data_IF_235165997775
#
_entry.id   IF_235165997775
#
_cell.length_a   1.000
_cell.length_b   1.000
_cell.length_c   1.000
_cell.angle_alpha   90.00
_cell.angle_beta   90.00
_cell.angle_gamma   90.00
#
_symmetry.space_group_name_H-M   'P 1'
#
loop_
_entity.id
_entity.type
_entity.pdbx_description
1 polymer ?
#
# COMPACT_ATOMS: atom_id res chain seq x y z
N UNK A 1 -5.01 19.26 0.06
CA UNK A 1 -5.85 18.38 -0.46
C UNK A 1 -7.06 18.80 -1.86
N UNK A 2 -6.98 18.43 -2.87
CA UNK A 2 -7.68 18.93 -4.19
C UNK A 2 -9.22 18.33 -3.42
N UNK A 3 -10.26 19.26 -3.57
CA UNK A 3 -11.58 18.92 -2.86
C UNK A 3 -12.35 17.86 -4.00
N UNK A 4 -12.78 16.92 -3.41
CA UNK A 4 -13.49 15.95 -3.69
C UNK A 4 -12.58 15.24 -4.55
N UNK A 5 -11.44 15.29 -4.54
CA UNK A 5 -10.60 13.88 -5.12
C UNK A 5 -9.78 12.58 -3.74
N UNK A 6 -9.67 11.68 -3.91
CA UNK A 6 -9.01 10.55 -3.21
C UNK A 6 -7.33 10.96 -3.46
N UNK A 7 -6.88 11.17 -2.09
CA UNK A 7 -5.21 11.49 -1.93
C UNK A 7 -4.57 10.54 -2.36
N UNK A 8 -3.64 11.35 -3.21
CA UNK A 8 -2.78 10.86 -4.38
C UNK A 8 -1.40 10.09 -3.30
N UNK A 9 -1.17 10.50 -1.67
CA UNK A 9 -0.66 9.96 -0.89
C UNK A 9 -1.61 8.67 -0.55
N UNK A 10 -2.81 8.42 -0.33
CA UNK A 10 -3.22 7.20 -0.10
C UNK A 10 -3.09 6.37 -0.92
N UNK A 11 -3.34 6.27 -2.66
CA UNK A 11 -3.25 5.59 -3.06
C UNK A 11 -1.53 5.24 -3.89
N UNK A 12 -0.72 6.01 -3.53
CA UNK A 12 0.67 5.24 -3.86
C UNK A 12 1.42 4.63 -2.60
N UNK A 13 0.70 4.80 -1.46
CA UNK A 13 0.58 3.82 -0.41
C UNK A 13 -0.11 2.73 -0.74
N UNK A 14 -1.05 2.79 -0.97
CA UNK A 14 -1.86 1.44 -1.54
C UNK A 14 -1.04 0.71 -2.62
N UNK A 15 -0.22 1.49 -3.64
CA UNK A 15 0.52 1.01 -4.45
C UNK A 15 1.64 0.49 -4.11
N UNK A 16 2.34 0.64 -3.18
CA UNK A 16 3.40 0.19 -2.67
C UNK A 16 3.07 -1.05 -2.28
N UNK A 17 1.80 -1.30 -1.13
CA UNK A 17 1.56 -2.11 -0.53
C UNK A 17 1.14 -3.54 -1.34
N UNK A 18 0.81 -3.30 -2.29
CA UNK A 18 -0.45 -4.12 -3.10
C UNK A 18 1.23 -4.58 -4.16
N UNK A 19 1.56 -3.57 -4.22
CA UNK A 19 2.85 -4.10 -5.27
C UNK A 19 3.93 -5.18 -4.52
N UNK A 20 4.31 -5.12 -3.75
CA UNK A 20 4.89 -5.83 -2.47
C UNK A 20 4.05 -7.15 -2.55
N UNK A 21 2.81 -6.99 -2.07
CA UNK A 21 2.09 -8.29 -1.74
C UNK A 21 1.71 -9.09 -3.00
N UNK A 22 1.88 -8.37 -4.26
CA UNK A 22 2.28 -9.51 -5.85
C UNK A 22 3.52 -9.78 -6.51
N UNK A 23 4.27 -9.35 -6.21
CA UNK A 23 5.74 -9.24 -7.00
C UNK A 23 7.15 -9.77 -5.67
N UNK A 24 6.47 -9.36 -4.58
CA UNK A 24 7.88 -10.31 -3.58
C UNK A 24 7.25 -11.43 -3.25
N UNK A 25 8.45 -12.43 -3.32
CA UNK A 25 8.33 -13.54 -2.45
C UNK A 25 8.49 -13.63 -1.00
N UNK A 26 9.32 -12.75 -0.71
CA UNK A 26 9.86 -12.76 0.82
C UNK A 26 8.72 -11.14 1.23
N UNK A 27 7.68 -12.12 1.80
CA UNK A 27 6.70 -10.93 2.38
C UNK A 27 7.00 -10.34 3.47
N UNK A 28 7.29 -8.80 4.16
CA UNK A 28 7.32 -8.46 5.47
C UNK A 28 6.23 -8.50 5.56
N UNK A 29 4.97 -7.41 5.08
CA UNK A 29 3.63 -7.59 4.95
C UNK A 29 2.88 -8.07 3.83
N UNK A 30 1.49 -8.79 4.25
CA UNK A 30 0.53 -9.21 2.63
C UNK A 30 -0.74 -8.30 2.79
N UNK A 31 -0.57 -7.28 1.80
CA UNK A 31 -1.90 -6.41 1.51
C UNK A 31 -2.25 -7.15 0.33
N UNK A 32 -2.77 -8.01 0.23
CA UNK A 32 -3.50 -9.17 -0.75
C UNK A 32 -4.77 -8.12 -1.46
N UNK A 33 -5.49 -6.83 -1.08
CA UNK A 33 -6.58 -6.28 -1.15
C UNK A 33 -6.10 -5.26 -1.95
N UNK A 34 -4.83 -4.25 -1.02
CA UNK A 34 -4.58 -3.32 -1.89
C UNK A 34 -4.47 -3.16 -3.36
N UNK A 35 -4.23 -3.92 -3.96
CA UNK A 35 -3.87 -3.96 -5.34
C UNK A 35 -4.92 -3.86 -6.22
N UNK A 36 -5.79 -4.84 -5.59
CA UNK A 36 -7.00 -4.88 -6.97
C UNK A 36 -8.00 -3.41 -6.55
N UNK A 37 -7.82 -3.01 -5.02
CA UNK A 37 -8.28 -1.59 -4.99
C UNK A 37 -8.22 -0.24 -5.86
N UNK A 38 -7.01 -0.73 -6.26
CA UNK A 38 -6.34 0.33 -7.62
C UNK A 38 -7.05 0.12 -8.81
N UNK A 39 -7.42 1.40 -9.24
CA UNK A 39 -7.98 1.40 -10.65
C UNK A 39 -6.48 1.22 -11.33
N UNK A 40 -6.50 0.67 -12.80
CA UNK A 40 -5.14 0.41 -13.81
C UNK A 40 -4.71 1.48 -13.93
N UNK A 41 -5.44 2.43 -14.05
CA UNK A 41 -5.08 3.66 -14.47
C UNK A 41 -3.61 4.53 -13.45
N UNK A 42 -4.20 4.31 -12.29
CA UNK A 42 -3.33 4.27 -11.05
C UNK A 42 -2.25 3.91 -11.33
N UNK A 43 -2.23 2.48 -11.18
CA UNK A 43 -1.59 1.62 -11.22
C UNK A 43 -0.21 1.36 -12.18
N UNK A 44 -0.76 1.66 -13.76
CA UNK A 44 0.00 1.97 -14.58
C UNK A 44 0.74 3.51 -14.52
N UNK A 45 0.27 4.25 -13.70
CA UNK A 45 0.87 6.28 -13.71
C UNK A 45 2.34 5.53 -12.41
N UNK A 46 1.82 4.61 -11.52
CA UNK A 46 2.84 5.12 -10.49
C UNK A 46 3.73 3.73 -10.91
N UNK A 47 3.48 2.66 -11.42
CA UNK A 47 4.63 1.76 -12.55
C UNK A 47 5.65 2.73 -12.91
N UNK A 48 4.94 3.43 -14.07
CA UNK A 48 5.73 4.51 -14.94
C UNK A 48 6.66 5.44 -14.11
N UNK A 49 5.84 5.87 -12.74
CA UNK A 49 6.74 6.90 -12.02
C UNK A 49 8.05 6.16 -11.12
N UNK A 50 7.66 5.34 -11.06
CA UNK A 50 8.72 4.40 -10.44
C UNK A 50 9.59 4.36 -11.79
N UNK A 51 9.49 3.43 -12.42
CA UNK A 51 10.19 3.26 -13.61
C UNK A 51 10.86 4.40 -13.93
N UNK A 52 10.69 5.23 -13.99
CA UNK A 52 11.58 6.43 -13.92
C UNK A 52 12.31 6.86 -13.59
N UNK A 53 12.42 6.92 -11.84
CA UNK A 53 13.22 6.95 -10.99
C UNK A 53 14.33 5.94 -10.70
N UNK A 54 14.16 4.75 -11.82
CA UNK A 54 15.04 4.18 -11.45
C UNK A 54 16.10 3.92 -12.70
N UNK A 55 15.55 5.80 -13.86
CA UNK A 55 16.73 5.57 -14.11
C UNK A 55 18.35 6.21 -13.78
N UNK A 56 17.90 6.21 -12.47
CA UNK A 56 18.71 7.20 -11.99
C UNK A 56 19.69 6.61 -11.00
N UNK A 57 19.52 4.78 -11.08
CA UNK A 57 19.99 3.63 -9.82
C UNK A 57 21.52 4.29 -10.01
N UNK A 58 22.33 4.46 -10.95
CA UNK A 58 23.74 4.53 -11.21
C UNK A 58 24.47 5.50 -10.35
N UNK A 59 23.47 6.54 -9.93
CA UNK A 59 23.87 7.77 -9.45
C UNK A 59 23.61 7.38 -7.70
N UNK A 60 22.76 6.35 -7.31
CA UNK A 60 21.95 6.05 -5.81
C UNK A 60 22.79 5.08 -5.55
N UNK A 61 23.09 3.88 -6.21
CA UNK A 61 24.00 2.79 -6.12
C UNK A 61 24.53 2.24 -7.21
N UNK A 62 25.76 2.32 -7.55
CA UNK A 62 26.22 2.03 -8.91
C UNK A 62 26.63 0.62 -8.81
N UNK A 63 26.62 0.03 -7.76
CA UNK A 63 26.65 -1.85 -7.64
C UNK A 63 25.42 -2.46 -7.95
N UNK A 64 24.23 -1.86 -7.55
CA UNK A 64 22.75 -2.42 -7.38
C UNK A 64 22.19 -1.96 -9.35
N UNK A 65 22.86 -0.77 -9.69
CA UNK A 65 22.66 -0.71 -11.51
C UNK A 65 23.14 -1.82 -12.08
N UNK A 66 24.36 -2.50 -11.51
CA UNK A 66 25.15 -3.42 -12.43
C UNK A 66 23.89 -4.73 -12.52
N UNK A 67 22.79 -4.65 -11.72
CA UNK A 67 22.25 -5.92 -11.36
C UNK A 67 20.69 -5.79 -11.71
N UNK A 68 20.60 -4.73 -12.81
CA UNK A 68 19.25 -3.88 -13.19
C UNK A 68 19.87 -4.38 -14.96
N UNK A 69 19.43 -5.73 -15.27
CA UNK A 69 19.57 -5.97 -16.36
C UNK A 69 18.11 -5.63 -17.32
N UNK A 70 16.92 -5.56 -16.70
CA UNK A 70 15.98 -5.10 -17.74
C UNK A 70 14.76 -4.32 -16.67
N UNK A 71 14.08 -3.61 -17.27
CA UNK A 71 12.96 -2.40 -16.60
C UNK A 71 12.54 -3.29 -15.42
N UNK A 72 11.80 -4.37 -15.42
CA UNK A 72 10.99 -5.19 -14.45
C UNK A 72 12.08 -5.58 -12.85
N UNK A 73 13.57 -5.94 -13.59
CA UNK A 73 14.43 -5.95 -12.46
C UNK A 73 14.83 -4.37 -12.07
N UNK A 74 14.97 -3.12 -12.90
CA UNK A 74 15.57 -1.89 -12.43
C UNK A 74 13.93 -1.36 -11.12
N UNK A 75 12.55 -1.59 -11.78
CA UNK A 75 11.53 -1.30 -10.94
C UNK A 75 11.46 -1.97 -9.75
N UNK A 76 11.63 -3.51 -9.69
CA UNK A 76 11.76 -4.41 -8.65
C UNK A 76 12.83 -3.84 -7.45
N UNK A 77 13.75 -3.63 -7.95
CA UNK A 77 14.97 -2.73 -6.95
C UNK A 77 14.34 -1.49 -6.68
N UNK A 78 14.03 -0.60 -7.04
CA UNK A 78 13.71 0.38 -7.04
C UNK A 78 12.53 0.61 -5.95
N UNK A 79 11.06 -0.01 -6.49
CA UNK A 79 10.44 -0.65 -5.24
C UNK A 79 11.22 -1.04 -3.89
N UNK A 80 11.61 -1.25 -3.86
CA UNK A 80 12.32 -2.39 -2.74
C UNK A 80 13.40 -1.41 -1.98
N UNK A 81 13.57 -0.45 -2.73
CA UNK A 81 14.97 -0.02 -2.05
C UNK A 81 15.01 1.89 -2.14
N UNK A 82 14.15 2.28 -2.81
CA UNK A 82 13.57 3.57 -2.65
C UNK A 82 12.46 3.55 -1.23
N UNK A 83 12.97 4.50 -0.48
CA UNK A 83 11.55 5.23 0.88
C UNK A 83 10.28 4.35 0.80
N UNK A 84 9.46 4.81 -0.32
CA UNK A 84 7.75 4.93 -0.15
C UNK A 84 7.34 3.04 0.42
N UNK A 85 8.03 2.63 -0.85
CA UNK A 85 7.28 0.99 -0.08
C UNK A 85 7.93 0.27 1.35
N UNK A 86 9.15 0.42 1.33
CA UNK A 86 9.76 -0.12 2.64
C UNK A 86 9.00 0.69 3.64
N UNK A 87 8.74 1.87 3.90
CA UNK A 87 8.12 3.09 4.58
C UNK A 87 6.39 2.55 4.97
N UNK A 88 5.60 1.79 3.53
CA UNK A 88 4.49 1.53 3.62
C UNK A 88 4.31 0.34 4.30
N UNK A 89 5.38 -0.62 3.58
CA UNK A 89 5.26 -2.09 4.29
C UNK A 89 5.21 -2.29 5.87
N UNK A 90 6.55 -1.62 6.31
CA UNK A 90 7.06 -1.59 7.35
C UNK A 90 5.89 -0.94 8.56
N UNK A 91 5.31 0.22 8.47
CA UNK A 91 4.18 1.11 9.07
C UNK A 91 2.96 -0.01 9.51
N UNK A 92 2.73 -0.61 8.36
CA UNK A 92 1.35 -1.34 8.26
C UNK A 92 1.87 -2.48 9.25
N UNK A 93 2.46 -3.47 9.06
CA UNK A 93 3.23 -4.48 9.51
C UNK A 93 3.10 -4.09 11.17
N UNK A 94 3.63 -2.92 11.75
CA UNK A 94 4.15 -2.48 13.03
C UNK A 94 2.95 -1.86 13.45
N UNK A 95 1.94 -1.20 12.93
CA UNK A 95 0.55 -1.48 13.22
C UNK A 95 -0.59 -2.45 13.74
N UNK A 96 -0.27 -3.13 12.73
CA UNK A 96 -0.99 -4.76 12.75
C UNK A 96 -0.21 -5.44 14.15
N UNK A 97 1.19 -6.23 14.22
CA UNK A 97 1.21 -6.17 15.27
C UNK A 97 1.03 -6.01 16.45
N UNK A 98 1.41 -4.52 16.38
CA UNK A 98 1.04 -4.23 17.79
C UNK A 98 -0.43 -4.15 18.24
N UNK A 99 -1.46 -4.17 17.57
CA UNK A 99 -3.03 -4.50 17.90
C UNK A 99 -3.10 -5.98 18.41
N UNK A 100 -1.94 -6.77 17.38
CA UNK A 100 -2.06 -8.45 17.82
C UNK A 100 -1.80 -8.67 19.40
N UNK A 101 -0.95 -7.64 19.79
CA UNK A 101 -0.24 -7.88 21.20
C UNK A 101 -1.09 -7.02 22.06
N UNK A 102 -2.05 -6.28 21.59
CA UNK A 102 -2.75 -6.10 22.72
C UNK A 102 -4.01 -6.40 23.58
N UNK A 103 -4.30 -7.14 24.36
CA UNK A 103 -5.24 -7.71 25.05
C UNK A 103 -6.45 -6.63 25.28
N UNK A 104 -7.51 -7.54 24.93
CA UNK A 104 -9.08 -7.67 25.68
C UNK A 104 -8.95 -5.90 24.75
N UNK A 105 -8.94 -5.55 23.60
CA UNK A 105 -8.93 -4.72 22.31
C UNK A 105 -10.99 -4.70 21.88
N UNK A 106 -11.62 -4.02 22.38
CA UNK A 106 -13.01 -3.93 21.85
C UNK A 106 -12.99 -2.69 20.58
N UNK A 107 -12.45 -2.06 20.23
CA UNK A 107 -12.24 -1.22 19.43
C UNK A 107 -10.88 -0.58 19.23
N UNK A 108 -10.73 -0.65 17.35
CA UNK A 108 -9.84 -0.03 16.83
C UNK A 108 -9.84 0.80 15.70
N UNK A 109 -9.14 2.30 15.97
CA UNK A 109 -9.70 3.01 15.60
C UNK A 109 -8.32 3.81 14.37
N UNK A 110 -8.79 3.83 12.97
CA UNK A 110 -7.64 4.14 12.20
C UNK A 110 -7.62 5.38 11.70
N UNK A 111 -7.22 6.24 12.24
CA UNK A 111 -7.40 7.90 11.78
C UNK A 111 -6.31 8.12 10.66
N UNK A 112 -6.75 8.48 9.56
CA UNK A 112 -6.61 9.08 8.28
C UNK A 112 -6.29 7.72 7.55
N UNK A 113 -7.64 7.14 7.52
CA UNK A 113 -7.15 5.20 7.12
C UNK A 113 -6.80 5.22 5.50
N UNK A 114 -7.28 6.43 5.04
CA UNK A 114 -7.22 6.18 3.20
C UNK A 114 -6.99 5.20 2.42
N UNK A 115 -6.75 4.27 2.03
CA UNK A 115 -6.96 3.10 1.53
C UNK A 115 -6.58 1.65 1.86
N UNK A 116 -6.27 2.30 3.76
CA UNK A 116 -6.56 0.91 4.26
C UNK A 116 -7.43 -0.25 4.47
N UNK A 117 -6.94 -1.85 4.35
CA UNK A 117 -7.50 -2.89 4.26
C UNK A 117 -7.88 -3.67 5.40
N UNK A 118 -7.60 -3.59 6.23
CA UNK A 118 -7.40 -4.23 7.70
C UNK A 118 -8.54 -4.77 7.80
N UNK A 119 -9.65 -4.24 8.21
CA UNK A 119 -10.96 -4.83 7.73
C UNK A 119 -10.94 -5.81 7.26
N UNK A 120 -10.88 -5.68 5.86
CA UNK A 120 -11.47 -6.39 4.74
C UNK A 120 -10.63 -7.64 4.72
N UNK A 121 -9.10 -7.76 5.15
CA UNK A 121 -8.67 -9.23 5.06
C UNK A 121 -8.83 -9.45 6.29
N UNK A 122 -8.66 -9.20 7.51
CA UNK A 122 -9.11 -9.74 8.61
C UNK A 122 -10.71 -9.74 9.27
N UNK A 123 -11.62 -10.15 8.40
CA UNK A 123 -12.99 -10.44 8.31
C UNK A 123 -13.36 -11.56 9.58
N UNK A 124 -12.73 -12.12 9.81
CA UNK A 124 -12.56 -12.73 11.08
C UNK A 124 -12.69 -12.07 12.55
N UNK A 125 -11.86 -11.33 12.48
CA UNK A 125 -11.66 -10.47 13.47
C UNK A 125 -12.55 -9.13 13.46
N UNK A 126 -13.04 -8.82 12.57
CA UNK A 126 -14.09 -7.82 12.52
C UNK A 126 -15.30 -7.90 13.56
N UNK A 127 -15.45 -9.64 13.12
CA UNK A 127 -16.22 -10.31 14.16
C UNK A 127 -16.45 -9.82 15.85
N UNK A 128 -15.08 -9.84 16.39
CA UNK A 128 -14.75 -9.62 17.57
C UNK A 128 -14.32 -8.29 18.46
N UNK A 129 -13.94 -7.20 16.97
CA UNK A 129 -13.16 -6.47 17.27
C UNK A 129 -14.19 -5.47 16.12
N UNK A 130 -14.46 -3.70 17.27
CA UNK A 130 -15.07 -2.77 15.83
C UNK A 130 -14.08 -1.94 15.36
N UNK A 131 -13.80 -2.06 13.87
CA UNK A 131 -12.98 -1.29 13.35
C UNK A 131 -13.41 -0.11 12.84
N UNK A 132 -12.78 1.01 13.28
CA UNK A 132 -13.58 2.38 12.79
C UNK A 132 -12.28 3.11 11.82
N UNK A 133 -12.74 3.42 10.70
CA UNK A 133 -12.13 4.34 9.63
C UNK A 133 -12.58 5.60 9.86
N UNK A 134 -11.22 6.71 9.95
CA UNK A 134 -11.97 8.29 10.01
C UNK A 134 -10.70 8.65 8.90
N UNK A 135 -11.24 9.09 8.10
CA UNK A 135 -10.66 9.84 6.82
C UNK A 135 -11.74 10.86 6.40
N UNK A 136 -11.33 11.71 5.10
CA UNK A 136 -12.01 12.60 4.33
C UNK A 136 -12.95 12.08 3.49
N UNK A 137 -14.13 12.73 3.31
CA UNK A 137 -15.11 11.93 2.90
C UNK A 137 -14.62 11.58 1.31
N UNK A 138 -13.82 12.17 0.50
CA UNK A 138 -13.76 11.94 -0.90
C UNK A 138 -13.11 10.34 -0.97
N UNK A 139 -12.24 10.31 0.12
CA UNK A 139 -11.19 9.58 0.21
C UNK A 139 -11.86 7.76 0.52
N UNK A 140 -13.19 8.25 1.78
CA UNK A 140 -13.82 7.21 1.78
C UNK A 140 -14.53 6.60 0.71
N UNK A 141 -15.56 7.54 0.09
CA UNK A 141 -16.42 7.18 -0.96
C UNK A 141 -15.97 6.86 -2.52
N UNK A 142 -14.37 6.75 -2.42
CA UNK A 142 -13.64 6.38 -3.30
C UNK A 142 -13.34 4.82 -3.04
N UNK A 143 -12.94 4.44 -1.76
CA UNK A 143 -12.99 3.14 -1.28
C UNK A 143 -13.64 2.34 -1.03
N UNK A 144 -15.15 3.03 -1.05
CA UNK A 144 -16.69 2.04 -1.11
C UNK A 144 -16.59 2.10 -2.02
N UNK A 145 -16.74 2.89 -3.64
CA UNK A 145 -17.05 2.42 -4.40
C UNK A 145 -15.86 1.31 -5.23
N UNK A 146 -14.54 1.21 -5.03
CA UNK A 146 -13.81 0.26 -5.24
C UNK A 146 -14.27 -0.97 -4.86
N UNK A 147 -14.37 -1.10 -3.61
CA UNK A 147 -14.95 -2.53 -2.84
C UNK A 147 -16.16 -2.95 -3.88
N UNK A 148 -16.81 -1.98 -3.69
CA UNK A 148 -18.35 -2.55 -4.56
C UNK A 148 -18.30 -3.03 -5.53
N UNK A 149 -17.21 -2.63 -6.69
CA UNK A 149 -17.02 -3.36 -7.67
C UNK A 149 -16.30 -4.53 -7.75
N UNK A 150 -15.24 -4.55 -6.68
CA UNK A 150 -15.00 -6.25 -6.33
C UNK A 150 -15.73 -7.35 -5.81
N UNK A 151 -16.77 -7.11 -5.48
CA UNK A 151 -18.07 -7.90 -5.22
C UNK A 151 -18.24 -8.53 -6.02
#
# INVERSE_FOLDING_TARGET
MEKNKVSRTALLMAYCRGYHAVHDDAKIFDDFLAYCLLPEEDRVSFQQQFTLTTQQIKSIDSESAALCYDEAVALAWGMRSLAPLPLAVSRARYSEDGLKKAESIQQYVILGAGLDTFAFRHSEIVEKLQVFEVDHISTQSFKHRRLAEMN
#
